data_IF_784565643326
#
_entry.id   IF_784565643326
#
_cell.length_a   1.000
_cell.length_b   1.000
_cell.length_c   1.000
_cell.angle_alpha   90.00
_cell.angle_beta   90.00
_cell.angle_gamma   90.00
#
_symmetry.space_group_name_H-M   'P 1'
#
loop_
_entity.id
_entity.type
_entity.pdbx_description
1 polymer ?
#
# COMPACT_ATOMS: atom_id res chain seq x y z
N UNK A 1 4.14 -17.11 6.42
CA UNK A 1 3.46 -17.91 5.76
C UNK A 1 3.38 -19.60 6.53
N UNK A 2 4.61 -20.61 7.03
CA UNK A 2 4.45 -21.43 7.58
C UNK A 2 3.64 -21.96 8.44
N UNK A 3 2.94 -20.94 9.09
CA UNK A 3 1.42 -21.13 10.57
C UNK A 3 0.67 -20.65 10.06
N UNK A 4 0.18 -20.30 9.03
CA UNK A 4 -1.07 -19.86 8.28
C UNK A 4 -1.40 -20.61 6.77
N UNK A 5 -0.43 -20.85 6.20
CA UNK A 5 -0.61 -21.24 4.47
C UNK A 5 -0.46 -19.44 3.95
N UNK A 6 -0.43 -18.63 4.48
CA UNK A 6 -0.52 -17.10 4.04
C UNK A 6 0.75 -17.07 3.11
N UNK A 7 0.74 -16.89 1.46
CA UNK A 7 1.35 -16.18 0.18
C UNK A 7 1.55 -14.95 0.88
N UNK A 8 2.73 -14.17 0.69
CA UNK A 8 3.35 -12.87 0.59
C UNK A 8 4.05 -12.65 -0.76
N UNK A 9 3.67 -11.57 -1.45
CA UNK A 9 4.61 -10.91 -2.42
C UNK A 9 4.85 -9.64 -2.03
N UNK A 10 6.20 -9.38 -2.08
CA UNK A 10 6.71 -7.43 -2.30
C UNK A 10 6.70 -7.39 -3.80
N UNK A 11 5.82 -6.38 -3.48
CA UNK A 11 5.91 -5.17 -5.05
C UNK A 11 6.81 -4.23 -4.95
N UNK A 12 7.21 -4.29 -5.54
CA UNK A 12 8.29 -2.57 -5.47
C UNK A 12 7.95 -2.05 -6.39
N UNK A 13 7.78 -0.62 -5.66
CA UNK A 13 7.40 0.45 -6.35
C UNK A 13 8.58 1.61 -6.20
N UNK A 14 8.79 2.24 -7.48
CA UNK A 14 9.50 3.37 -7.89
C UNK A 14 8.93 4.89 -7.08
N UNK A 15 9.55 5.42 -6.72
CA UNK A 15 9.30 6.51 -6.39
C UNK A 15 8.96 7.82 -7.77
N UNK A 16 7.96 7.51 -8.00
CA UNK A 16 7.84 9.13 -9.36
C UNK A 16 7.97 10.69 -9.22
N UNK A 17 7.77 10.77 -8.15
CA UNK A 17 7.62 12.38 -7.81
C UNK A 17 9.30 13.39 -7.29
N UNK A 18 10.28 12.31 -6.59
CA UNK A 18 11.19 12.33 -6.22
C UNK A 18 13.08 11.77 -7.32
N UNK A 19 11.97 10.60 -7.97
CA UNK A 19 12.83 9.82 -8.62
C UNK A 19 13.15 8.51 -8.30
N UNK A 20 13.26 7.60 -8.79
CA UNK A 20 13.68 6.00 -8.53
C UNK A 20 14.96 6.18 -7.82
N UNK A 21 16.00 6.83 -7.57
CA UNK A 21 17.04 6.61 -6.27
C UNK A 21 16.56 7.09 -4.86
N UNK A 22 15.41 7.43 -4.77
CA UNK A 22 14.31 7.67 -3.35
C UNK A 22 13.79 6.55 -2.97
N UNK A 23 14.42 6.12 -1.83
CA UNK A 23 13.87 4.29 -1.63
C UNK A 23 13.15 4.66 -0.56
N UNK A 24 12.91 5.51 0.49
CA UNK A 24 12.05 5.94 2.03
C UNK A 24 11.20 5.88 1.28
N UNK A 25 9.96 4.82 1.97
CA UNK A 25 8.71 4.37 1.92
C UNK A 25 7.66 5.48 2.09
N UNK A 26 8.02 6.23 3.10
CA UNK A 26 7.24 7.73 3.72
C UNK A 26 6.77 8.25 2.53
N UNK A 27 7.70 8.88 1.28
CA UNK A 27 7.80 9.40 -0.06
C UNK A 27 7.19 8.81 -1.02
N UNK A 28 6.94 7.46 -0.90
CA UNK A 28 6.17 7.19 -1.62
C UNK A 28 4.84 7.76 -2.58
N UNK A 29 4.79 8.15 -3.94
CA UNK A 29 3.35 8.89 -4.26
C UNK A 29 2.15 7.91 -4.54
N UNK A 30 0.50 8.36 -3.79
CA UNK A 30 -0.32 7.74 -4.13
C UNK A 30 -0.77 7.13 -5.28
N UNK A 31 -0.25 8.02 -6.79
CA UNK A 31 -0.30 7.31 -7.84
C UNK A 31 0.55 6.29 -8.47
N UNK A 32 1.43 6.39 -7.55
CA UNK A 32 2.72 5.42 -8.12
C UNK A 32 2.25 3.93 -7.55
N UNK A 33 1.18 4.36 -6.14
CA UNK A 33 1.06 2.99 -5.62
C UNK A 33 -0.29 2.17 -6.30
N UNK A 34 -0.95 3.08 -7.13
CA UNK A 34 -2.19 3.04 -7.73
C UNK A 34 -1.44 2.22 -9.57
N UNK A 35 -0.64 3.32 -9.71
CA UNK A 35 -0.34 2.18 -10.85
C UNK A 35 0.05 0.82 -10.78
N UNK A 36 0.69 0.40 -9.45
CA UNK A 36 1.00 -0.83 -8.77
C UNK A 36 -0.03 -1.57 -8.65
N UNK A 37 -1.16 -1.22 -8.11
CA UNK A 37 -2.26 -2.00 -7.45
C UNK A 37 -3.49 -2.01 -8.52
N UNK A 38 -3.22 -1.18 -9.19
CA UNK A 38 -5.03 -1.03 -9.92
C UNK A 38 -5.57 -2.09 -10.70
N UNK A 39 -4.50 -3.18 -11.50
CA UNK A 39 -4.12 -4.12 -12.07
C UNK A 39 -4.17 -5.22 -11.37
N UNK A 40 -4.57 -5.46 -10.23
CA UNK A 40 -3.32 -6.38 -9.38
C UNK A 40 -5.16 -7.51 -8.96
N UNK A 41 -5.94 -8.12 -9.64
CA UNK A 41 -6.93 -8.59 -9.29
C UNK A 41 -6.55 -10.50 -8.58
N UNK A 42 -5.45 -10.64 -7.99
CA UNK A 42 -4.71 -11.89 -7.24
C UNK A 42 -4.27 -11.39 -6.24
N UNK A 43 -4.51 -10.37 -5.51
CA UNK A 43 -4.45 -10.37 -4.07
C UNK A 43 -5.38 -10.02 -3.14
N UNK A 44 -5.73 -10.48 -2.16
CA UNK A 44 -6.91 -10.25 -1.27
C UNK A 44 -6.81 -8.84 -0.33
N UNK A 45 -5.67 -8.94 0.02
CA UNK A 45 -5.24 -7.40 0.72
C UNK A 45 -3.88 -7.15 0.39
N UNK A 46 -3.66 -5.79 -0.13
CA UNK A 46 -2.60 -4.97 -0.14
C UNK A 46 -1.94 -4.27 1.28
N UNK A 47 -0.87 -4.22 1.75
CA UNK A 47 -0.30 -3.56 2.37
C UNK A 47 0.63 -2.83 2.46
N UNK A 48 0.37 -1.04 2.48
CA UNK A 48 0.89 0.49 2.08
C UNK A 48 1.45 1.02 3.48
N UNK A 49 2.69 1.55 3.14
CA UNK A 49 3.52 2.03 4.34
C UNK A 49 2.62 2.96 4.70
N UNK A 50 2.34 2.84 6.24
CA UNK A 50 1.51 3.83 7.09
C UNK A 50 2.07 5.38 7.23
N UNK A 51 3.45 5.45 7.06
CA UNK A 51 4.55 6.67 7.06
C UNK A 51 3.88 7.56 5.79
N UNK A 52 3.72 6.72 4.90
CA UNK A 52 2.98 7.52 3.36
C UNK A 52 2.29 8.59 3.35
N UNK A 53 1.25 8.61 4.34
CA UNK A 53 0.02 9.37 4.46
C UNK A 53 0.70 10.25 5.54
N UNK A 54 0.17 11.72 5.65
CA UNK A 54 -0.04 12.61 6.62
C UNK A 54 -1.39 12.54 7.54
N UNK A 55 -1.28 13.33 8.30
CA UNK A 55 -2.99 13.41 9.26
C UNK A 55 -3.75 13.56 8.55
N UNK A 56 -4.13 14.41 7.24
CA UNK A 56 -5.02 14.50 6.54
C UNK A 56 -5.48 13.30 5.69
N UNK A 57 -4.83 11.86 5.79
CA UNK A 57 -5.18 11.15 4.34
C UNK A 57 -4.72 11.30 3.16
N UNK A 58 -3.66 12.09 3.33
CA UNK A 58 -3.16 12.52 1.86
C UNK A 58 -1.77 11.67 1.62
N UNK A 59 -1.20 11.60 0.77
CA UNK A 59 0.14 11.56 0.10
C UNK A 59 0.54 11.65 -0.23
N UNK A 60 2.25 12.36 -0.75
CA UNK A 60 2.78 13.47 -0.97
C UNK A 60 2.49 14.33 -2.12
N UNK A 61 1.82 13.46 -3.53
CA UNK A 61 1.34 13.95 -4.36
C UNK A 61 0.17 14.66 -4.64
N UNK A 62 -0.46 14.90 -3.38
CA UNK A 62 -1.68 15.41 -2.77
C UNK A 62 -3.10 14.21 -3.34
N UNK A 63 -2.35 12.47 -3.93
CA UNK A 63 -3.70 11.67 -4.41
C UNK A 63 -4.34 11.66 -2.64
N UNK A 64 -5.26 11.02 -2.10
CA UNK A 64 -6.01 10.79 -1.26
C UNK A 64 -5.74 9.19 -1.05
N UNK A 65 -5.87 9.18 0.65
CA UNK A 65 -6.51 7.21 0.73
C UNK A 65 -7.70 6.69 -0.06
N UNK A 66 -8.72 7.60 0.38
CA UNK A 66 -10.00 6.79 -0.14
C UNK A 66 -9.81 7.07 -1.31
N UNK A 67 -9.19 8.25 -2.46
CA UNK A 67 -9.42 7.83 -3.86
C UNK A 67 -8.05 6.54 -4.22
N UNK A 68 -6.99 6.37 -3.71
CA UNK A 68 -6.52 5.03 -3.75
C UNK A 68 -7.43 3.84 -3.44
N UNK A 69 -8.06 3.85 -2.48
CA UNK A 69 -8.55 2.48 -1.99
C UNK A 69 -10.18 2.30 -3.13
N UNK A 70 -10.65 3.64 -3.73
CA UNK A 70 -11.70 3.38 -4.80
C UNK A 70 -10.75 2.78 -5.90
N UNK A 71 -9.73 3.04 -6.03
CA UNK A 71 -8.74 2.62 -7.74
C UNK A 71 -8.59 1.20 -7.56
N UNK A 72 -8.53 0.45 -6.23
CA UNK A 72 -8.04 -0.66 -6.27
C UNK A 72 -9.01 -1.80 -6.24
N UNK A 73 -8.79 -2.84 -6.41
CA UNK A 73 -9.74 -4.09 -6.50
C UNK A 73 -9.79 -4.94 -5.14
N UNK A 74 -8.76 -4.24 -4.10
CA UNK A 74 -8.26 -5.52 -2.97
C UNK A 74 -8.68 -4.70 -1.66
N UNK A 75 -8.75 -5.11 -0.60
CA UNK A 75 -8.46 -4.22 0.61
C UNK A 75 -7.36 -4.06 0.78
N UNK A 76 -7.27 -2.49 1.25
CA UNK A 76 -5.75 -1.76 1.83
C UNK A 76 -6.02 -1.67 2.86
N UNK A 77 -4.64 -1.78 3.44
CA UNK A 77 -4.45 -1.74 4.62
C UNK A 77 -2.78 -0.85 5.14
N UNK A 78 -2.92 0.61 5.67
CA UNK A 78 -1.68 0.91 6.45
C UNK A 78 -1.26 0.30 6.91
N UNK A 79 -0.02 0.05 7.41
CA UNK A 79 1.11 -0.88 8.05
C UNK A 79 2.15 -0.07 8.02
N UNK A 80 2.50 0.18 9.52
CA UNK A 80 3.82 0.39 9.84
C UNK A 80 4.87 -0.60 10.45
N UNK A 81 3.98 -2.06 10.63
CA UNK A 81 5.40 -3.06 10.80
C UNK A 81 4.79 -4.03 10.17
N UNK A 82 4.15 -4.78 9.51
CA UNK A 82 3.56 -6.11 8.73
C UNK A 82 2.87 -6.85 9.89
N UNK A 83 3.30 -6.68 11.01
CA UNK A 83 2.54 -7.35 12.61
C UNK A 83 1.17 -6.91 12.54
N UNK A 84 1.44 -5.91 12.94
CA UNK A 84 0.18 -4.48 12.92
C UNK A 84 -0.89 -4.78 11.96
N UNK A 85 -1.09 -5.60 10.81
CA UNK A 85 -1.79 -5.98 9.87
C UNK A 85 -2.36 -6.76 9.45
N UNK A 86 -1.62 -7.66 10.74
CA UNK A 86 -1.87 -8.94 11.25
C UNK A 86 -3.03 -9.11 12.29
N UNK A 87 -2.90 -7.90 13.24
CA UNK A 87 -4.03 -8.54 14.26
C UNK A 87 -5.34 -8.42 13.90
N UNK A 88 -5.72 -7.94 12.45
CA UNK A 88 -7.34 -7.51 12.21
C UNK A 88 -7.74 -9.00 11.09
N UNK A 89 -8.90 -9.39 11.00
CA UNK A 89 -8.96 -10.52 10.37
C UNK A 89 -9.27 -9.61 8.87
N UNK A 90 -9.48 -10.17 7.58
CA UNK A 90 -9.74 -9.76 6.56
C UNK A 90 -11.33 -9.44 5.95
N UNK A 91 -11.63 -8.56 5.74
CA UNK A 91 -13.53 -8.85 5.19
C UNK A 91 -13.43 -9.87 4.05
N UNK A 92 -14.43 -10.27 4.61
CA UNK A 92 -14.79 -11.82 3.72
C UNK A 92 -15.69 -11.72 2.60
#
# INVERSE_FOLDING_TARGET
ARATGAIFELIAVSNTLFGGSVTTAGLLPGTALQGALAARTDLELALVPGEAINDEGLFMDNMSLELLEAAVPMELRLSKDFIDALHDPVAA
#
